data_IF_070523557213
#
_entry.id   IF_070523557213
#
_cell.length_a   1.000
_cell.length_b   1.000
_cell.length_c   1.000
_cell.angle_alpha   90.00
_cell.angle_beta   90.00
_cell.angle_gamma   90.00
#
_symmetry.space_group_name_H-M   'P 1'
#
loop_
_entity.id
_entity.type
_entity.pdbx_description
1 polymer ?
#
# COMPACT_ATOMS: atom_id res chain seq x y z
N UNK A 1 13.89 -44.69 -44.74
CA UNK A 1 14.21 -45.84 -44.32
C UNK A 1 14.01 -46.08 -42.73
N UNK A 2 13.15 -46.91 -41.94
CA UNK A 2 12.85 -47.10 -40.61
C UNK A 2 13.21 -45.94 -39.55
N UNK A 3 11.83 -45.37 -39.18
CA UNK A 3 11.32 -45.50 -38.00
C UNK A 3 11.83 -45.84 -36.69
N UNK A 4 11.22 -45.50 -35.48
CA UNK A 4 11.28 -45.89 -34.17
C UNK A 4 12.11 -44.84 -32.97
N UNK A 5 11.47 -44.56 -32.21
CA UNK A 5 10.07 -44.45 -30.98
C UNK A 5 9.96 -43.16 -30.36
N UNK A 6 8.57 -43.11 -30.32
CA UNK A 6 8.28 -42.24 -29.72
C UNK A 6 7.75 -42.92 -27.71
N UNK A 7 7.93 -42.12 -26.66
CA UNK A 7 7.81 -42.25 -25.64
C UNK A 7 6.76 -41.51 -24.90
N UNK A 8 5.36 -41.43 -24.45
CA UNK A 8 4.41 -40.91 -23.63
C UNK A 8 5.08 -41.04 -22.67
N UNK A 9 4.78 -40.11 -21.44
CA UNK A 9 4.37 -40.41 -20.00
C UNK A 9 3.10 -39.81 -19.85
N UNK A 10 2.05 -39.87 -19.96
CA UNK A 10 0.64 -39.45 -19.55
C UNK A 10 0.43 -40.53 -18.48
N UNK A 11 0.50 -39.75 -17.62
CA UNK A 11 -0.73 -40.68 -16.43
C UNK A 11 -0.23 -39.36 -14.75
N UNK A 12 -1.44 -38.69 -14.48
CA UNK A 12 -2.30 -38.49 -13.49
C UNK A 12 -3.31 -37.62 -13.54
N UNK A 13 -4.21 -38.19 -14.43
CA UNK A 13 -6.23 -37.77 -13.91
C UNK A 13 -6.04 -38.15 -12.20
N UNK A 14 -7.06 -37.20 -12.09
CA UNK A 14 -7.97 -37.65 -11.44
C UNK A 14 -8.43 -38.33 -9.82
N UNK A 15 -8.59 -37.74 -8.67
CA UNK A 15 -9.03 -37.90 -7.54
C UNK A 15 -10.05 -37.03 -7.22
N UNK A 16 -11.56 -37.00 -7.62
CA UNK A 16 -12.82 -36.80 -6.87
C UNK A 16 -12.70 -36.84 -5.07
N UNK A 17 -13.34 -35.24 -5.51
CA UNK A 17 -14.88 -35.36 -5.21
C UNK A 17 -15.41 -36.17 -4.38
N UNK A 18 -16.08 -34.44 -3.30
CA UNK A 18 -17.65 -34.90 -2.55
C UNK A 18 -17.60 -35.28 -0.87
N UNK A 19 -18.05 -34.82 -0.57
CA UNK A 19 -18.70 -34.50 1.03
C UNK A 19 -18.59 -33.61 1.78
N UNK A 20 -19.77 -32.36 2.04
CA UNK A 20 -20.76 -32.12 2.29
C UNK A 20 -21.34 -32.45 3.46
N UNK A 21 -22.04 -31.51 4.47
CA UNK A 21 -23.11 -31.15 5.34
C UNK A 21 -22.87 -31.26 6.86
N UNK A 22 -23.66 -29.85 6.84
CA UNK A 22 -24.19 -29.73 8.30
C UNK A 22 -24.25 -29.82 9.54
N UNK A 23 -24.46 -29.07 10.57
CA UNK A 23 -25.00 -28.56 11.49
C UNK A 23 -25.09 -27.29 12.10
N UNK A 24 -25.99 -26.31 11.84
CA UNK A 24 -26.47 -25.22 12.36
C UNK A 24 -27.66 -25.70 13.76
N UNK A 25 -27.02 -25.32 14.91
CA UNK A 25 -27.92 -25.67 16.01
C UNK A 25 -28.59 -23.81 16.42
N UNK A 26 -29.89 -23.50 16.54
CA UNK A 26 -30.49 -22.40 16.80
C UNK A 26 -30.93 -22.19 18.59
N UNK A 27 -30.85 -21.06 18.47
CA UNK A 27 -31.84 -20.05 19.73
C UNK A 27 -32.85 -21.03 20.62
N UNK A 28 -32.66 -19.94 21.92
CA UNK A 28 -33.91 -19.53 22.83
C UNK A 28 -33.01 -19.19 24.29
N UNK A 29 -33.22 -17.81 24.71
CA UNK A 29 -33.97 -16.88 24.81
C UNK A 29 -35.12 -17.55 25.28
N UNK A 30 -35.35 -17.44 27.10
CA UNK A 30 -36.52 -16.84 27.75
C UNK A 30 -36.50 -15.69 28.82
N UNK A 31 -36.83 -14.77 28.08
CA UNK A 31 -37.64 -13.42 29.00
C UNK A 31 -38.61 -14.12 29.67
N UNK A 32 -38.02 -13.55 30.98
CA UNK A 32 -39.48 -13.26 32.29
C UNK A 32 -39.56 -12.11 32.90
N UNK A 33 -40.53 -11.62 32.42
CA UNK A 33 -41.01 -10.38 33.43
C UNK A 33 -42.07 -11.21 34.02
N UNK A 34 -42.56 -10.90 35.24
CA UNK A 34 -42.94 -9.99 35.84
C UNK A 34 -42.94 -9.77 37.17
N UNK A 35 -43.17 -8.65 38.55
CA UNK A 35 -43.82 -8.65 39.66
C UNK A 35 -43.70 -7.03 40.07
N UNK A 36 -44.96 -6.50 39.50
CA UNK A 36 -45.03 -4.61 40.28
C UNK A 36 -45.24 -5.07 41.74
N UNK A 37 -44.58 -4.07 42.21
CA UNK A 37 -45.19 -3.95 43.83
C UNK A 37 -45.36 -1.88 44.61
N UNK A 38 -46.13 -1.72 43.76
CA UNK A 38 -46.23 -0.34 44.68
C UNK A 38 -45.67 1.00 45.06
N UNK A 39 -45.99 2.28 44.44
CA UNK A 39 -45.62 3.18 44.21
C UNK A 39 -45.59 3.90 45.74
N UNK A 40 -44.93 4.18 46.28
CA UNK A 40 -44.67 5.59 47.23
C UNK A 40 -44.42 6.85 46.47
N UNK A 41 -45.09 8.10 46.27
CA UNK A 41 -45.00 9.31 45.65
C UNK A 41 -44.12 9.75 46.59
N UNK A 42 -43.12 10.80 46.18
CA UNK A 42 -41.96 11.61 46.53
C UNK A 42 -41.98 12.91 45.62
N UNK A 43 -42.00 13.79 46.02
CA UNK A 43 -42.30 14.99 45.49
C UNK A 43 -41.42 15.42 44.18
N UNK A 44 -41.55 15.97 43.26
CA UNK A 44 -41.30 16.32 42.22
C UNK A 44 -40.48 17.24 42.37
N UNK A 45 -39.24 17.02 41.60
CA UNK A 45 -38.27 18.27 41.51
C UNK A 45 -38.22 18.25 40.04
N UNK A 46 -38.60 19.11 39.23
CA UNK A 46 -38.77 19.37 37.72
C UNK A 46 -37.47 19.06 37.25
N UNK A 47 -37.43 17.91 36.52
CA UNK A 47 -36.39 17.01 35.75
C UNK A 47 -36.53 17.86 34.34
N UNK A 48 -35.86 18.60 34.22
CA UNK A 48 -35.43 19.47 32.48
C UNK A 48 -35.22 18.52 32.18
N UNK A 49 -35.76 18.17 30.31
CA UNK A 49 -35.14 17.15 29.85
C UNK A 49 -33.80 17.26 29.42
N UNK A 50 -32.90 16.79 29.94
CA UNK A 50 -31.36 16.36 29.33
C UNK A 50 -31.64 16.44 27.48
N UNK A 51 -31.74 17.10 27.19
CA UNK A 51 -31.41 17.12 25.59
C UNK A 51 -30.35 16.66 25.50
N UNK A 52 -30.76 15.39 24.29
CA UNK A 52 -29.68 14.72 23.84
C UNK A 52 -28.68 15.83 22.91
N UNK A 53 -27.85 15.72 23.90
CA UNK A 53 -26.37 16.38 23.55
C UNK A 53 -25.86 15.05 22.84
N UNK A 54 -25.94 15.11 21.15
CA UNK A 54 -25.40 15.15 20.66
C UNK A 54 -23.88 14.76 20.93
N UNK A 55 -23.61 13.19 20.93
CA UNK A 55 -22.36 12.48 21.49
C UNK A 55 -21.49 12.03 19.99
N UNK A 56 -21.84 13.25 18.90
CA UNK A 56 -21.03 13.19 18.21
C UNK A 56 -19.62 13.62 18.64
N UNK A 57 -18.67 13.08 19.25
CA UNK A 57 -17.17 12.87 18.97
C UNK A 57 -16.35 13.27 17.73
N UNK A 58 -16.97 14.74 17.66
CA UNK A 58 -16.03 14.97 16.80
C UNK A 58 -14.83 15.02 16.49
N UNK A 59 -14.02 13.57 15.67
CA UNK A 59 -13.01 13.25 15.61
C UNK A 59 -12.28 14.69 14.85
N UNK A 60 -11.64 15.43 15.51
CA UNK A 60 -10.49 16.88 15.38
C UNK A 60 -10.09 16.30 14.64
N UNK A 61 -10.38 16.38 13.27
CA UNK A 61 -9.24 16.19 11.79
C UNK A 61 -8.05 17.41 12.48
N UNK A 62 -7.22 17.01 12.24
CA UNK A 62 -5.40 17.72 12.16
C UNK A 62 -5.09 17.95 11.28
N UNK A 63 -4.97 19.04 10.99
CA UNK A 63 -3.95 19.26 9.64
C UNK A 63 -3.06 19.22 9.92
N UNK A 64 -2.29 18.47 9.38
CA UNK A 64 -0.63 18.43 9.47
C UNK A 64 -0.25 19.52 8.13
N UNK A 65 0.67 19.99 8.62
CA UNK A 65 1.45 20.61 8.13
C UNK A 65 3.03 19.53 7.26
N UNK A 66 3.04 20.13 5.93
CA UNK A 66 3.84 19.55 5.00
C UNK A 66 5.14 18.95 5.28
N UNK A 67 6.10 20.38 6.09
CA UNK A 67 6.97 20.19 6.76
C UNK A 67 6.98 19.80 8.03
N UNK A 68 5.94 18.94 8.49
CA UNK A 68 5.89 17.67 9.33
C UNK A 68 5.62 16.46 9.59
N UNK A 69 5.43 16.21 7.97
CA UNK A 69 5.08 14.92 7.15
C UNK A 69 6.48 14.29 7.05
N UNK A 70 6.74 13.28 7.30
CA UNK A 70 8.20 12.60 7.41
C UNK A 70 8.47 11.92 6.26
N UNK A 71 9.99 11.69 6.18
CA UNK A 71 10.70 11.74 5.02
C UNK A 71 10.96 10.33 4.68
N UNK A 72 10.52 9.71 3.65
CA UNK A 72 11.30 8.83 2.99
C UNK A 72 12.56 8.75 1.50
N UNK A 73 13.74 9.12 2.08
CA UNK A 73 14.78 9.70 0.87
C UNK A 73 14.68 8.71 -0.35
N UNK A 74 14.06 9.08 -1.35
CA UNK A 74 13.37 7.75 -2.06
C UNK A 74 14.40 7.99 -3.29
N UNK A 75 15.58 8.83 -3.20
CA UNK A 75 16.78 8.77 -4.20
C UNK A 75 17.91 8.35 -3.78
N UNK A 76 17.79 7.87 -2.54
CA UNK A 76 18.62 7.14 -1.55
C UNK A 76 18.62 5.87 -1.64
N UNK A 77 17.31 5.68 -1.96
CA UNK A 77 16.69 3.78 -1.86
C UNK A 77 17.38 2.88 -2.55
N UNK A 78 17.61 1.90 -1.88
CA UNK A 78 18.16 0.35 -2.91
C UNK A 78 17.79 -0.72 -2.71
N UNK A 79 16.98 -0.84 -3.58
CA UNK A 79 16.52 -2.04 -4.61
C UNK A 79 17.24 -3.65 -3.67
N UNK A 80 17.06 -4.68 -2.51
CA UNK A 80 17.49 -5.55 -1.96
C UNK A 80 18.71 -4.83 -1.04
N UNK A 81 18.49 -4.00 -0.92
CA UNK A 81 19.78 -3.20 0.00
C UNK A 81 21.45 -3.35 -1.10
N UNK A 82 21.03 -3.39 -2.52
CA UNK A 82 22.21 -3.14 -3.61
C UNK A 82 22.35 -2.47 -4.63
N UNK A 83 20.69 -2.20 -5.58
CA UNK A 83 20.96 -1.35 -6.47
C UNK A 83 20.43 0.34 -6.53
N UNK A 84 20.67 0.97 -6.34
CA UNK A 84 20.15 2.73 -6.30
C UNK A 84 19.05 2.24 -7.24
N UNK A 85 17.78 2.77 -6.88
CA UNK A 85 16.79 3.51 -7.78
C UNK A 85 16.93 4.51 -8.67
N UNK A 86 18.15 5.05 -8.56
CA UNK A 86 18.67 5.88 -9.79
C UNK A 86 19.77 5.14 -10.18
N UNK A 87 20.18 4.76 -11.59
CA UNK A 87 20.87 3.85 -11.61
C UNK A 87 21.54 3.70 -12.89
N UNK A 88 22.54 2.56 -13.57
CA UNK A 88 22.56 2.25 -14.81
C UNK A 88 21.53 1.65 -15.44
N UNK A 89 21.03 1.29 -16.43
CA UNK A 89 20.71 -0.16 -17.35
C UNK A 89 21.82 -1.66 -16.63
N UNK A 90 23.00 -1.22 -17.43
CA UNK A 90 23.20 -2.44 -17.38
C UNK A 90 23.49 -3.03 -15.54
N UNK A 91 23.93 -1.98 -14.39
CA UNK A 91 23.81 -2.24 -13.37
C UNK A 91 22.19 -2.73 -12.85
N UNK A 92 21.59 -2.47 -13.26
CA UNK A 92 19.82 -2.80 -12.54
C UNK A 92 19.79 -4.35 -13.68
N UNK A 93 20.07 -4.63 -14.32
CA UNK A 93 19.88 -5.83 -15.05
C UNK A 93 20.64 -6.85 -14.87
N UNK A 94 22.06 -6.62 -14.20
CA UNK A 94 23.24 -7.34 -13.49
C UNK A 94 22.40 -7.81 -11.98
N UNK A 95 21.52 -7.25 -11.50
CA UNK A 95 21.29 -7.31 -9.99
C UNK A 95 19.88 -8.03 -10.38
N UNK A 96 18.91 -7.51 -10.85
CA UNK A 96 17.42 -8.25 -11.33
C UNK A 96 16.95 -8.92 -12.53
N UNK A 97 18.03 -8.55 -13.33
CA UNK A 97 17.15 -9.13 -14.66
C UNK A 97 17.42 -8.13 -15.69
N UNK A 98 16.63 -8.93 -16.94
CA UNK A 98 16.79 -8.04 -18.42
C UNK A 98 15.09 -7.16 -18.34
N UNK A 99 15.00 -6.36 -18.84
CA UNK A 99 13.60 -5.45 -18.72
C UNK A 99 12.46 -6.95 -19.44
N UNK A 100 10.93 -6.60 -18.86
CA UNK A 100 10.27 -7.44 -19.45
C UNK A 100 9.83 -6.89 -20.77
N UNK A 101 9.95 -5.28 -20.60
CA UNK A 101 9.62 -4.61 -21.96
C UNK A 101 10.30 -3.58 -21.90
N UNK A 102 10.28 -2.35 -22.94
CA UNK A 102 10.74 -1.22 -23.23
C UNK A 102 9.88 -0.42 -24.19
N UNK A 103 9.32 0.46 -23.85
CA UNK A 103 8.12 1.42 -24.34
C UNK A 103 8.57 2.45 -24.69
N UNK A 104 7.85 3.10 -25.75
CA UNK A 104 8.63 4.89 -26.36
C UNK A 104 7.72 5.66 -25.04
N UNK A 105 8.14 6.60 -24.55
CA UNK A 105 7.28 7.73 -24.17
C UNK A 105 7.10 8.53 -25.39
N UNK A 106 7.40 8.33 -26.79
CA UNK A 106 7.22 9.70 -27.75
C UNK A 106 5.35 9.73 -27.80
N UNK A 107 4.82 10.88 -27.56
CA UNK A 107 3.35 11.10 -28.30
C UNK A 107 2.87 10.49 -26.96
N UNK A 108 3.29 10.44 -25.69
CA UNK A 108 2.70 10.70 -24.70
C UNK A 108 2.77 11.69 -23.67
N UNK A 109 1.46 12.12 -23.52
CA UNK A 109 1.72 13.43 -22.15
C UNK A 109 1.77 13.07 -20.79
N UNK A 110 3.47 13.32 -20.76
CA UNK A 110 4.58 12.46 -19.83
C UNK A 110 3.81 14.06 -18.64
N UNK A 111 3.48 13.70 -17.66
CA UNK A 111 3.06 14.81 -16.81
C UNK A 111 4.20 14.60 -15.40
N UNK A 112 5.11 15.19 -15.55
CA UNK A 112 6.18 15.01 -14.05
C UNK A 112 7.04 14.02 -14.77
N UNK A 113 8.66 13.97 -14.35
CA UNK A 113 9.80 13.28 -15.38
C UNK A 113 10.30 13.58 -14.33
N UNK A 114 11.65 12.76 -14.45
CA UNK A 114 12.73 11.98 -13.80
C UNK A 114 14.24 12.78 -14.49
N UNK A 115 13.58 12.99 -15.93
CA UNK A 115 14.11 13.38 -17.22
C UNK A 115 13.50 14.63 -18.05
N UNK A 116 14.80 15.58 -18.21
CA UNK A 116 14.44 16.71 -19.26
C UNK A 116 14.46 16.36 -20.51
N UNK A 117 15.11 15.31 -20.85
CA UNK A 117 15.58 14.69 -22.39
C UNK A 117 14.55 13.41 -22.81
N UNK A 118 14.22 13.24 -24.16
CA UNK A 118 13.36 11.97 -24.71
C UNK A 118 13.79 10.80 -24.01
N UNK A 119 13.08 9.67 -23.17
CA UNK A 119 13.35 8.43 -22.36
C UNK A 119 12.32 7.63 -23.03
N UNK A 120 12.43 6.09 -22.90
CA UNK A 120 11.51 5.41 -22.64
C UNK A 120 10.98 4.45 -21.77
N UNK A 121 10.08 4.40 -21.44
CA UNK A 121 9.69 3.16 -20.45
C UNK A 121 10.29 2.07 -20.41
N UNK A 122 11.09 1.53 -19.12
CA UNK A 122 11.82 0.59 -18.59
C UNK A 122 10.69 -0.66 -17.75
N UNK A 123 10.06 -1.76 -17.67
CA UNK A 123 9.20 -2.20 -17.11
C UNK A 123 10.18 -3.46 -16.55
N UNK A 124 10.01 -3.72 -15.70
CA UNK A 124 10.79 -5.14 -14.93
C UNK A 124 9.81 -5.29 -13.28
N UNK A 125 9.35 -6.64 -13.44
CA UNK A 125 8.49 -7.34 -12.30
C UNK A 125 7.37 -6.24 -12.16
N UNK A 126 6.63 -5.82 -12.80
CA UNK A 126 5.75 -4.81 -13.01
C UNK A 126 6.43 -3.25 -12.43
N UNK A 127 7.35 -3.36 -11.99
CA UNK A 127 8.08 -1.56 -11.61
C UNK A 127 8.13 -0.74 -12.84
N UNK A 128 8.59 0.46 -13.00
CA UNK A 128 8.60 1.15 -14.30
C UNK A 128 9.26 1.93 -13.95
N UNK A 129 10.37 2.28 -15.12
CA UNK A 129 11.57 3.16 -14.51
C UNK A 129 11.37 3.75 -15.83
N UNK A 130 11.77 4.96 -15.80
CA UNK A 130 12.31 5.92 -16.88
C UNK A 130 13.39 5.59 -17.22
N UNK A 131 14.11 5.81 -18.35
CA UNK A 131 15.19 5.35 -19.65
C UNK A 131 15.64 6.47 -20.52
N UNK A 132 16.78 6.87 -20.30
CA UNK A 132 17.05 7.54 -20.80
C UNK A 132 18.97 7.27 -20.80
N UNK A 133 19.21 7.01 -22.20
CA UNK A 133 20.56 6.68 -22.50
C UNK A 133 21.10 5.73 -22.01
N UNK A 134 21.99 5.37 -21.12
CA UNK A 134 22.22 4.48 -20.22
C UNK A 134 21.32 4.71 -18.81
N UNK A 135 20.65 5.96 -18.13
CA UNK A 135 19.82 5.58 -16.90
C UNK A 135 18.59 5.66 -16.77
N UNK A 136 18.70 5.31 -15.81
CA UNK A 136 17.70 4.70 -15.14
C UNK A 136 16.90 5.28 -13.88
N UNK A 137 15.85 5.70 -13.88
CA UNK A 137 15.37 6.35 -12.59
C UNK A 137 13.74 5.72 -12.31
N UNK A 138 13.71 4.81 -11.47
CA UNK A 138 12.70 4.46 -10.95
C UNK A 138 11.72 5.60 -10.23
N UNK A 139 10.20 5.00 -11.45
CA UNK A 139 8.88 6.21 -10.88
C UNK A 139 8.05 5.22 -10.10
N UNK A 140 8.15 4.23 -10.49
CA UNK A 140 7.40 3.12 -9.74
C UNK A 140 7.68 1.47 -9.00
N UNK A 141 8.19 1.51 -8.28
CA UNK A 141 8.38 0.11 -7.33
C UNK A 141 7.18 -1.17 -7.19
N UNK A 142 7.36 -1.97 -7.54
CA UNK A 142 6.43 -2.89 -7.09
C UNK A 142 6.96 -3.91 -6.33
N UNK A 143 6.10 -4.40 -5.17
CA UNK A 143 7.06 -4.78 -3.94
C UNK A 143 6.36 -6.54 -4.76
N UNK A 144 7.24 -7.84 -4.75
CA UNK A 144 7.18 -8.95 -4.75
C UNK A 144 7.19 -9.73 -3.40
N UNK A 145 6.98 -11.19 -2.99
CA UNK A 145 7.67 -11.54 -1.85
C UNK A 145 8.87 -11.31 -1.60
N UNK A 146 9.92 -11.32 -3.19
CA UNK A 146 11.35 -11.52 -3.05
C UNK A 146 11.77 -9.74 -3.10
N UNK A 147 11.62 -8.79 -3.26
CA UNK A 147 12.36 -8.10 -2.86
C UNK A 147 11.90 -6.74 -1.85
N UNK A 148 12.68 -5.95 -1.41
CA UNK A 148 12.54 -4.87 -0.81
C UNK A 148 13.53 -3.23 -1.38
N UNK A 149 12.87 -2.67 -0.80
CA UNK A 149 13.46 -1.09 -0.73
C UNK A 149 14.27 -0.50 0.63
N UNK A 150 15.57 -0.57 0.78
CA UNK A 150 16.55 -0.28 1.68
C UNK A 150 16.54 1.65 2.46
N UNK A 151 16.44 2.36 2.69
CA UNK A 151 16.64 3.29 3.29
C UNK A 151 17.40 4.01 4.22
N UNK A 152 18.42 4.08 4.64
CA UNK A 152 18.97 4.04 5.96
C UNK A 152 18.86 2.52 6.59
N UNK A 153 18.13 3.18 7.62
CA UNK A 153 17.73 2.06 8.90
C UNK A 153 16.29 1.49 8.48
N UNK A 154 15.64 1.69 7.48
CA UNK A 154 14.35 1.93 6.40
C UNK A 154 14.59 0.69 6.03
N UNK A 155 13.70 -0.65 5.90
CA UNK A 155 13.19 -1.78 5.15
C UNK A 155 12.10 -1.75 4.53
N UNK A 156 11.37 -1.31 3.51
CA UNK A 156 9.83 -1.41 3.05
C UNK A 156 10.17 -2.77 2.26
N UNK A 157 8.77 -3.57 2.09
CA UNK A 157 8.67 -5.06 1.62
C UNK A 157 7.30 -4.91 1.43
N UNK A 158 6.80 -6.24 1.07
CA UNK A 158 5.50 -6.76 0.46
C UNK A 158 4.80 -7.13 2.27
N UNK A 159 5.52 -7.78 2.85
CA UNK A 159 5.58 -7.81 4.63
C UNK A 159 5.53 -6.29 5.71
N UNK A 160 5.86 -5.51 5.06
CA UNK A 160 5.30 -3.86 5.48
C UNK A 160 3.99 -4.30 5.84
N UNK A 161 3.68 -3.69 6.76
CA UNK A 161 2.05 -3.32 6.79
C UNK A 161 1.38 -1.95 7.27
N UNK A 162 0.41 -1.38 7.57
CA UNK A 162 -0.20 -0.66 7.58
C UNK A 162 0.33 0.02 9.36
N UNK A 163 0.73 -1.21 10.28
CA UNK A 163 1.28 -0.81 11.56
C UNK A 163 2.36 -0.99 11.53
N UNK A 164 3.46 -1.29 10.71
CA UNK A 164 4.34 -0.86 10.69
C UNK A 164 4.70 0.50 10.22
N UNK A 165 4.19 1.23 9.37
CA UNK A 165 4.15 2.42 8.81
C UNK A 165 3.43 3.28 9.53
N UNK A 166 2.48 3.40 10.37
CA UNK A 166 2.02 3.38 11.85
C UNK A 166 3.55 3.94 12.74
N UNK A 167 4.24 3.09 12.47
CA UNK A 167 5.66 3.21 13.99
C UNK A 167 6.37 3.63 13.46
N UNK A 168 6.77 4.05 12.21
CA UNK A 168 7.39 4.71 10.83
C UNK A 168 7.71 6.00 10.54
N UNK A 169 6.25 6.67 10.34
CA UNK A 169 6.00 7.93 10.15
C UNK A 169 4.51 8.32 10.31
N UNK A 170 4.42 8.15 11.51
CA UNK A 170 3.17 8.55 12.35
C UNK A 170 2.19 9.90 11.46
N UNK A 171 2.85 10.79 11.33
CA UNK A 171 2.33 11.80 11.19
C UNK A 171 1.47 11.75 9.56
N UNK A 172 2.43 10.94 8.91
CA UNK A 172 1.54 10.84 7.40
C UNK A 172 0.27 9.84 7.70
N UNK A 173 0.57 8.70 8.38
CA UNK A 173 -0.99 7.88 9.18
C UNK A 173 -1.91 8.72 9.17
N UNK A 174 -1.33 9.76 10.52
CA UNK A 174 -2.81 10.00 10.89
C UNK A 174 -3.09 11.40 9.79
N UNK A 175 -2.12 12.01 8.85
CA UNK A 175 -3.04 12.94 8.20
C UNK A 175 -3.86 12.11 6.53
N UNK A 176 -3.52 11.06 6.68
CA UNK A 176 -3.99 10.09 5.55
C UNK A 176 -5.68 9.56 6.17
N UNK A 177 -5.32 9.33 7.72
CA UNK A 177 -6.80 8.43 8.81
C UNK A 177 -7.51 10.05 8.60
N UNK A 178 -7.54 10.69 8.80
CA UNK A 178 -7.81 12.55 8.67
C UNK A 178 -9.00 12.49 7.61
N UNK A 179 -8.44 12.35 6.29
CA UNK A 179 -8.99 12.21 4.67
C UNK A 179 -9.40 11.19 4.54
N UNK A 180 -9.30 10.07 5.62
CA UNK A 180 -10.37 8.89 5.37
C UNK A 180 -9.79 7.72 4.22
N UNK A 181 -8.36 7.99 4.04
CA UNK A 181 -7.17 7.11 3.32
C UNK A 181 -6.77 6.05 4.66
N UNK A 182 -7.08 5.03 3.72
CA UNK A 182 -6.51 3.73 4.53
C UNK A 182 -5.57 2.02 3.87
N UNK A 183 -5.23 2.99 2.35
CA UNK A 183 -5.00 2.43 1.31
C UNK A 183 -3.48 2.98 0.84
N UNK A 184 -3.41 4.35 0.97
CA UNK A 184 -2.17 5.31 0.96
C UNK A 184 -1.98 6.00 1.86
N UNK A 185 -0.40 6.59 1.98
CA UNK A 185 0.12 7.39 2.42
C UNK A 185 0.99 8.57 1.41
N UNK A 186 1.39 9.92 2.03
CA UNK A 186 2.40 10.64 1.08
C UNK A 186 3.51 11.12 2.29
N UNK A 187 4.54 11.18 1.96
CA UNK A 187 6.29 11.15 2.60
C UNK A 187 6.39 12.21 1.43
N UNK A 188 7.34 12.85 1.96
CA UNK A 188 8.16 13.62 1.65
C UNK A 188 9.33 12.87 1.03
N UNK A 189 9.74 13.38 -0.50
CA UNK A 189 10.96 12.79 -0.80
C UNK A 189 12.26 12.57 -0.51
N UNK A 190 12.47 14.19 0.09
CA UNK A 190 14.02 14.07 0.65
C UNK A 190 13.57 15.18 1.76
N UNK A 191 14.82 15.59 2.48
CA UNK A 191 14.63 16.73 3.35
C UNK A 191 14.91 17.83 3.01
N UNK A 192 15.05 18.45 1.64
CA UNK A 192 14.33 19.26 0.87
C UNK A 192 13.17 19.87 1.35
N UNK A 193 12.70 20.84 2.05
CA UNK A 193 11.57 21.69 1.91
C UNK A 193 10.79 21.78 1.36
N UNK A 194 12.18 22.73 0.19
CA UNK A 194 11.07 23.45 -1.29
C UNK A 194 11.06 21.93 -2.63
N UNK A 195 11.42 20.77 -1.77
CA UNK A 195 10.53 19.91 -2.56
C UNK A 195 9.00 19.51 -2.97
N UNK A 196 8.80 19.74 -4.13
CA UNK A 196 7.22 19.40 -4.78
C UNK A 196 7.27 18.33 -4.98
N UNK A 197 7.87 17.04 -5.09
CA UNK A 197 8.27 15.96 -5.09
C UNK A 197 7.47 14.87 -4.02
N UNK A 198 6.77 14.26 -4.05
CA UNK A 198 6.83 12.82 -2.76
C UNK A 198 6.93 11.88 -3.14
N UNK A 199 6.74 11.22 -1.80
CA UNK A 199 6.55 9.37 -1.92
C UNK A 199 4.97 8.92 -1.65
N UNK A 200 4.89 8.17 -2.63
CA UNK A 200 3.25 7.71 -2.12
C UNK A 200 3.62 6.08 -1.94
N UNK A 201 3.30 5.75 -0.55
CA UNK A 201 3.04 4.27 -0.05
C UNK A 201 1.93 3.48 -0.20
N UNK A 202 1.84 2.93 -1.03
CA UNK A 202 0.24 2.01 -1.81
C UNK A 202 0.08 0.90 -0.86
N UNK A 203 -1.62 0.43 -0.16
CA UNK A 203 -1.40 -0.46 0.22
C UNK A 203 -3.04 -1.58 -0.37
N UNK A 204 -2.75 -2.78 -0.39
CA UNK A 204 -3.53 -3.94 -0.55
C UNK A 204 -3.75 -4.43 0.39
N UNK A 205 -5.31 -4.92 1.04
CA UNK A 205 -5.37 -6.28 1.96
C UNK A 205 -4.31 -5.90 3.19
N UNK A 206 -3.67 -4.39 3.62
CA UNK A 206 -3.25 -4.54 4.61
C UNK A 206 -2.10 -4.29 4.43
N UNK A 207 -0.78 -5.05 3.25
CA UNK A 207 0.21 -5.09 3.08
C UNK A 207 1.06 -4.08 2.02
N UNK A 208 1.80 -3.37 2.04
CA UNK A 208 2.41 -2.94 1.13
C UNK A 208 2.78 -2.85 0.03
N UNK A 209 2.12 -3.10 -1.40
CA UNK A 209 2.15 -3.26 -3.26
C UNK A 209 2.91 -2.49 -3.43
N UNK A 210 2.78 -1.51 -3.37
CA UNK A 210 4.02 -0.45 -4.22
C UNK A 210 4.43 0.89 -3.27
N UNK A 211 5.24 1.76 -4.27
CA UNK A 211 5.86 3.11 -3.92
C UNK A 211 6.13 3.69 -4.93
N UNK A 212 5.51 4.67 -5.29
CA UNK A 212 5.85 5.87 -6.34
C UNK A 212 6.08 6.91 -6.04
N UNK A 213 7.48 7.79 -6.70
CA UNK A 213 7.95 8.41 -6.68
C UNK A 213 7.18 9.84 -7.79
N UNK A 214 5.88 10.61 -6.57
CA UNK A 214 5.22 11.78 -7.77
C UNK A 214 5.99 12.91 -7.59
N UNK A 215 6.45 13.17 -9.19
CA UNK A 215 6.38 14.60 -9.34
C UNK A 215 5.18 15.33 -9.90
N UNK A 216 4.70 16.33 -9.19
CA UNK A 216 3.59 17.10 -9.33
C UNK A 216 4.27 17.71 -10.80
N UNK A 217 3.39 18.30 -11.47
CA UNK A 217 2.76 19.30 -12.81
C UNK A 217 2.36 20.26 -12.36
#
# INVERSE_FOLDING_TARGET
MRNIRYRLNENRKRVFSIVMLLSLTACQQSRTEETDNIAVAAPSETIRPLTEDDDSLQEIQRNIAWEQIEVFPFGKALINNKVPLFTSRQRLEAAIGVADSIISANGEDICGSQFDEDFDFFYKDGSTFEHCKDSLACEEFIFTDSNSLTSGKITLSRRTTWEDVKRLYPNAVLQAENEGKKDMIILRDSYNKDSESSVQLYFENGSLVRVVNFIPC
#
